data_IF_015147988931
#
_entry.id   IF_015147988931
#
_cell.length_a   1.000
_cell.length_b   1.000
_cell.length_c   1.000
_cell.angle_alpha   90.00
_cell.angle_beta   90.00
_cell.angle_gamma   90.00
#
_symmetry.space_group_name_H-M   'P 1'
#
loop_
_entity.id
_entity.type
_entity.pdbx_description
1 polymer ?
#
# COMPACT_ATOMS: atom_id res chain seq x y z
N UNK A 1 -15.04 -2.25 -5.61
CA UNK A 1 -13.59 -2.40 -5.39
C UNK A 1 -13.15 -1.19 -4.65
N UNK A 2 -12.30 -1.56 -3.84
CA UNK A 2 -11.83 -0.60 -3.52
C UNK A 2 -10.58 -0.23 -4.46
N UNK A 3 -10.50 1.23 -5.04
CA UNK A 3 -9.35 2.22 -5.45
C UNK A 3 -8.11 2.29 -4.44
N UNK A 4 -7.31 1.50 -5.18
CA UNK A 4 -5.87 2.17 -4.69
C UNK A 4 -4.81 2.61 -5.77
N UNK A 5 -4.19 3.51 -4.72
CA UNK A 5 -3.46 4.65 -5.43
C UNK A 5 -1.95 4.51 -4.52
N UNK A 6 -1.08 4.37 -5.72
CA UNK A 6 -0.03 4.65 -5.62
C UNK A 6 1.24 6.01 -5.37
N UNK A 7 1.68 6.41 -3.97
CA UNK A 7 2.64 6.96 -4.42
C UNK A 7 4.16 6.57 -4.14
N UNK A 8 5.03 7.07 -5.05
CA UNK A 8 6.23 6.42 -5.38
C UNK A 8 7.68 7.18 -5.11
N UNK A 9 8.62 7.02 -4.81
CA UNK A 9 9.82 8.34 -4.41
C UNK A 9 11.07 7.18 -4.47
N UNK A 10 12.41 7.88 -4.43
CA UNK A 10 13.67 6.96 -4.79
C UNK A 10 13.99 5.89 -3.66
N UNK A 11 13.41 6.58 -2.95
CA UNK A 11 13.79 5.72 -1.09
C UNK A 11 12.61 4.72 -0.80
N UNK A 12 11.63 5.23 -1.26
CA UNK A 12 9.87 5.02 -0.05
C UNK A 12 8.42 4.89 -1.20
N UNK A 13 7.83 4.67 -0.50
CA UNK A 13 7.03 5.42 -1.29
C UNK A 13 5.27 4.38 -0.32
N UNK A 14 4.33 4.62 -1.08
CA UNK A 14 2.87 4.18 -0.41
C UNK A 14 1.83 3.95 -0.98
N UNK A 15 0.99 3.01 -0.54
CA UNK A 15 -0.24 2.56 -1.13
C UNK A 15 -1.40 3.39 -0.27
N UNK A 16 -2.47 4.20 -1.02
CA UNK A 16 -3.11 4.10 0.20
C UNK A 16 -4.76 4.22 -1.03
N UNK A 17 -5.78 4.00 -0.21
CA UNK A 17 -7.25 4.52 -0.13
C UNK A 17 -7.88 5.61 0.45
N UNK A 18 -8.46 6.10 -0.90
CA UNK A 18 -9.80 7.59 -0.07
C UNK A 18 -11.26 6.98 -0.25
N UNK A 19 -11.12 6.89 1.23
CA UNK A 19 -13.32 6.45 1.44
C UNK A 19 -14.17 7.65 2.30
N UNK A 20 -14.65 7.84 2.02
CA UNK A 20 -15.62 9.07 2.67
C UNK A 20 -14.78 9.86 3.64
N UNK A 21 -13.86 10.00 2.90
CA UNK A 21 -12.89 11.52 2.97
C UNK A 21 -11.34 11.05 4.51
N UNK A 22 -11.86 10.10 4.80
CA UNK A 22 -10.75 9.46 5.89
C UNK A 22 -9.87 8.72 4.29
N UNK A 23 -8.49 8.49 5.23
CA UNK A 23 -7.19 8.06 4.32
C UNK A 23 -6.87 6.73 5.03
N UNK A 24 -6.87 5.55 4.12
CA UNK A 24 -6.25 4.68 4.76
C UNK A 24 -4.46 3.93 4.06
N UNK A 25 -3.90 3.49 4.65
CA UNK A 25 -2.72 4.10 3.70
C UNK A 25 -1.39 2.47 4.48
N UNK A 26 -0.98 2.22 3.57
CA UNK A 26 0.61 0.83 3.62
C UNK A 26 1.93 1.74 3.01
N UNK A 27 2.91 2.23 3.92
CA UNK A 27 4.19 2.39 3.52
C UNK A 27 4.92 1.27 3.00
N UNK A 28 6.29 1.58 2.24
CA UNK A 28 7.27 0.85 2.10
C UNK A 28 8.43 1.61 2.18
N UNK A 29 9.50 1.02 2.38
CA UNK A 29 11.07 0.97 2.36
C UNK A 29 11.54 0.62 1.24
N UNK A 30 12.45 1.15 0.11
CA UNK A 30 13.21 -0.02 -0.94
C UNK A 30 14.84 0.32 0.01
N UNK A 31 15.01 -1.15 -0.44
CA UNK A 31 15.70 -2.11 0.45
C UNK A 31 17.15 -2.29 -1.47
N UNK A 32 17.00 -1.43 -1.90
CA UNK A 32 18.11 -2.12 -3.19
C UNK A 32 17.66 -1.86 -4.44
N UNK A 33 17.85 -2.87 -5.20
CA UNK A 33 17.21 -2.82 -6.90
C UNK A 33 15.91 -3.06 -6.82
N UNK A 34 15.63 -4.35 -6.15
CA UNK A 34 14.65 -5.55 -6.55
C UNK A 34 14.31 -6.06 -4.60
N UNK A 35 14.42 -5.14 -3.78
CA UNK A 35 13.94 -5.81 -2.47
C UNK A 35 12.76 -4.46 -1.87
N UNK A 36 11.65 -4.57 -1.19
CA UNK A 36 11.02 -3.49 -0.51
C UNK A 36 10.71 -4.37 0.97
N UNK A 37 10.45 -3.09 2.05
CA UNK A 37 9.64 -3.27 3.16
C UNK A 37 8.69 -3.12 3.23
N UNK A 38 7.48 -3.43 3.50
CA UNK A 38 6.24 -2.90 4.55
C UNK A 38 6.48 -2.42 5.35
N UNK A 39 6.98 -1.43 6.04
CA UNK A 39 7.28 -0.51 7.39
C UNK A 39 6.21 -0.09 8.02
N UNK A 40 4.88 0.21 7.33
CA UNK A 40 3.80 0.64 8.25
C UNK A 40 2.27 0.21 7.03
N UNK A 41 1.48 0.20 7.79
CA UNK A 41 -0.04 -0.16 7.78
C UNK A 41 -1.09 0.12 8.63
N UNK A 42 -1.63 1.76 8.53
CA UNK A 42 -2.69 2.00 8.59
C UNK A 42 -4.01 2.26 8.54
N UNK A 43 -5.40 1.72 8.92
CA UNK A 43 -6.41 1.22 8.83
C UNK A 43 -7.58 2.02 9.37
N UNK A 44 -8.03 3.12 9.23
CA UNK A 44 -8.82 3.83 10.48
C UNK A 44 -10.06 3.11 10.65
N UNK A 45 -10.48 2.84 11.81
CA UNK A 45 -12.05 2.31 12.95
C UNK A 45 -12.80 2.35 11.66
N UNK A 46 -13.15 3.49 10.99
CA UNK A 46 -14.58 4.10 10.34
C UNK A 46 -13.93 3.04 9.32
N UNK A 47 -13.43 2.45 8.69
CA UNK A 47 -13.17 1.64 7.30
C UNK A 47 -12.83 -0.15 7.93
N UNK A 48 -13.43 -0.24 9.20
CA UNK A 48 -13.07 -1.74 9.67
C UNK A 48 -14.24 -2.70 8.91
N UNK A 49 -13.95 -3.78 8.40
CA UNK A 49 -14.62 -4.50 8.11
C UNK A 49 -14.99 -4.31 6.39
N UNK A 50 -14.15 -3.21 5.98
CA UNK A 50 -14.62 -3.00 4.41
C UNK A 50 -13.70 -3.81 3.32
N UNK A 51 -12.84 -4.29 4.04
CA UNK A 51 -11.18 -5.00 3.28
C UNK A 51 -10.30 -4.57 2.65
N UNK A 52 -10.33 -3.05 3.55
CA UNK A 52 -8.88 -2.13 3.10
C UNK A 52 -7.58 -2.43 3.19
N UNK A 53 -7.43 -2.92 4.43
CA UNK A 53 -6.84 -3.73 4.31
C UNK A 53 -5.68 -4.86 3.29
N UNK A 54 -6.86 -5.53 3.27
CA UNK A 54 -6.07 -6.44 2.64
C UNK A 54 -6.18 -6.37 1.07
N UNK A 55 -6.89 -4.99 0.77
CA UNK A 55 -6.92 -4.85 -0.82
C UNK A 55 -5.70 -3.82 -1.13
N UNK A 56 -4.92 -3.25 0.17
CA UNK A 56 -3.75 -2.52 0.10
C UNK A 56 -2.56 -3.60 -0.03
N UNK A 57 -2.68 -4.88 0.87
CA UNK A 57 -2.01 -5.94 0.76
C UNK A 57 -1.81 -6.05 -0.11
N UNK A 58 -2.95 -6.67 -1.19
CA UNK A 58 -3.22 -7.24 -2.24
C UNK A 58 -1.94 -6.58 -3.76
N UNK A 59 -2.71 -5.59 -3.61
CA UNK A 59 -2.11 -4.07 -4.10
C UNK A 59 -0.78 -4.09 -4.46
N UNK A 60 0.23 -4.49 -3.25
CA UNK A 60 2.04 -4.15 -3.39
C UNK A 60 2.39 -5.85 -3.57
N UNK A 61 1.45 -6.67 -3.29
CA UNK A 61 1.89 -7.39 -4.02
C UNK A 61 1.94 -7.81 -5.55
N UNK A 62 0.96 -7.45 -6.03
CA UNK A 62 0.57 -7.22 -7.35
C UNK A 62 1.51 -6.51 -8.11
N UNK A 63 2.00 -5.05 -7.39
CA UNK A 63 2.92 -3.95 -7.59
C UNK A 63 4.33 -4.91 -7.79
N UNK A 64 4.70 -5.69 -6.44
CA UNK A 64 5.80 -6.42 -7.10
C UNK A 64 6.34 -7.76 -7.24
N UNK A 65 5.01 -8.14 -8.50
CA UNK A 65 5.28 -9.40 -9.23
C UNK A 65 5.24 -8.79 -10.29
N UNK A 66 4.77 -7.51 -10.62
CA UNK A 66 5.14 -6.39 -12.49
C UNK A 66 6.27 -6.01 -12.36
N UNK A 67 6.89 -5.34 -11.03
CA UNK A 67 7.75 -4.65 -10.95
C UNK A 67 8.96 -5.45 -10.57
N UNK A 68 8.99 -6.84 -10.26
CA UNK A 68 10.26 -7.83 -9.87
C UNK A 68 10.75 -7.43 -8.78
N UNK A 69 10.20 -6.38 -7.67
CA UNK A 69 10.22 -5.82 -6.18
C UNK A 69 9.87 -7.48 -5.55
N UNK A 70 10.38 -7.65 -4.13
CA UNK A 70 10.70 -8.48 -3.50
C UNK A 70 9.78 -8.80 -2.26
#
# INVERSE_FOLDING_TARGET
>A
NIQIQKADSTDSGRYFANIDGDEAEMTYTKLGPALISIDHTFVPDSMRGKGVAQALALNAVEDARKTGWK
#
